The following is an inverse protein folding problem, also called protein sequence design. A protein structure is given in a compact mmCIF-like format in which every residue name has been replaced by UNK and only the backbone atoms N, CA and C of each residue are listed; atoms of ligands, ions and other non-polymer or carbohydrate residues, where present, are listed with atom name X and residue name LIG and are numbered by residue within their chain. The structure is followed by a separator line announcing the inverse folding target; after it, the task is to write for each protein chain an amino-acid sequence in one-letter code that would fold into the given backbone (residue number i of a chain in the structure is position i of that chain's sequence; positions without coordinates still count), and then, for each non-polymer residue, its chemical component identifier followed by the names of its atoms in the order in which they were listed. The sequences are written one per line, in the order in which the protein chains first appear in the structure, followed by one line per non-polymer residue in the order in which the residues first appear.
data_IF_673467369452
#
_entry.id   IF_673467369452
#
_cell.length_a   1.000
_cell.length_b   1.000
_cell.length_c   1.000
_cell.angle_alpha   90.00
_cell.angle_beta   90.00
_cell.angle_gamma   90.00
#
_symmetry.space_group_name_H-M   'P 1'
#
loop_
_entity.id
_entity.type
_entity.pdbx_description
1 polymer ?
#
# COMPACT_ATOMS: atom_id res chain seq x y z
N UNK A 1 -10.09 52.50 -10.60
CA UNK A 1 -9.42 51.55 -10.91
C UNK A 1 -8.86 50.82 -9.69
N UNK A 2 -8.99 51.50 -8.22
CA UNK A 2 -8.37 50.05 -7.10
C UNK A 2 -8.80 49.59 -6.48
N UNK A 3 -10.19 49.64 -6.36
CA UNK A 3 -11.01 48.50 -5.77
C UNK A 3 -11.35 47.34 -6.31
N UNK A 4 -11.19 47.04 -7.75
CA UNK A 4 -10.76 45.85 -8.96
C UNK A 4 -9.74 45.11 -8.17
N UNK A 5 -8.86 45.79 -8.28
CA UNK A 5 -7.30 44.80 -8.14
C UNK A 5 -7.31 44.70 -6.54
N UNK A 6 -8.14 45.37 -6.04
CA UNK A 6 -7.99 45.09 -4.11
C UNK A 6 -9.03 44.03 -3.89
N UNK A 7 -10.45 43.51 -4.32
CA UNK A 7 -10.88 42.32 -4.33
C UNK A 7 -10.28 41.38 -5.26
N UNK A 8 -9.38 41.33 -6.07
CA UNK A 8 -8.91 40.38 -7.21
C UNK A 8 -7.90 39.77 -6.08
N UNK A 9 -7.06 40.52 -5.18
CA UNK A 9 -5.75 40.70 -4.26
C UNK A 9 -6.32 39.53 -3.11
N UNK A 10 -7.61 40.07 -2.96
CA UNK A 10 -8.54 38.87 -1.70
C UNK A 10 -8.62 37.75 -2.02
N UNK A 11 -9.46 37.82 -2.69
CA UNK A 11 -10.17 36.68 -3.60
C UNK A 11 -9.08 35.43 -3.98
N UNK A 12 -7.74 35.92 -4.69
CA UNK A 12 -6.62 35.19 -4.72
C UNK A 12 -5.87 34.66 -3.65
N UNK A 13 -5.71 35.36 -2.75
CA UNK A 13 -5.33 35.37 -1.27
C UNK A 13 -5.99 33.90 -0.58
N UNK A 14 -7.38 34.23 -0.80
CA UNK A 14 -8.35 33.23 -0.07
C UNK A 14 -8.52 31.89 -0.67
N UNK A 15 -8.20 31.66 -2.02
CA UNK A 15 -8.42 30.55 -2.76
C UNK A 15 -6.80 30.03 -2.62
N UNK A 16 -5.75 30.56 -2.55
CA UNK A 16 -4.56 30.26 -1.79
C UNK A 16 -4.98 29.68 -0.66
N UNK A 17 -5.11 30.26 0.19
CA UNK A 17 -5.05 29.56 1.68
C UNK A 17 -6.31 27.98 1.69
N UNK A 18 -7.49 27.85 1.07
CA UNK A 18 -8.36 27.38 1.00
C UNK A 18 -7.26 25.89 0.28
N UNK A 19 -6.94 26.01 -0.64
CA UNK A 19 -6.32 24.97 -1.63
C UNK A 19 -5.24 24.66 -0.49
N UNK A 20 -4.34 25.70 0.27
CA UNK A 20 -3.49 24.97 1.33
C UNK A 20 -3.94 24.11 2.64
N UNK A 21 -5.32 24.65 2.98
CA UNK A 21 -6.03 23.40 3.82
C UNK A 21 -6.31 22.74 3.42
N UNK A 22 -7.06 22.66 2.24
CA UNK A 22 -7.28 21.17 1.22
C UNK A 22 -6.14 20.50 1.22
N UNK A 23 -5.37 21.28 0.96
CA UNK A 23 -3.93 19.83 0.44
C UNK A 23 -3.39 19.20 2.26
N UNK A 24 -3.00 20.10 3.05
CA UNK A 24 -2.69 19.93 4.67
C UNK A 24 -3.75 18.73 4.94
N UNK A 25 -5.43 18.82 4.90
CA UNK A 25 -5.81 17.85 5.26
C UNK A 25 -6.19 16.20 4.83
N UNK A 26 -6.07 16.86 3.11
CA UNK A 26 -5.28 15.32 2.33
C UNK A 26 -4.23 14.56 2.60
N UNK A 27 -3.35 15.57 2.89
CA UNK A 27 -1.88 14.88 3.16
C UNK A 27 -1.49 14.37 4.39
N UNK A 28 -2.10 14.62 5.89
CA UNK A 28 -2.25 14.58 7.27
C UNK A 28 -3.40 13.09 7.05
N UNK A 29 -4.35 13.48 6.64
CA UNK A 29 -5.24 12.16 6.55
C UNK A 29 -4.52 10.71 5.65
N UNK A 30 -3.86 11.46 4.80
CA UNK A 30 -3.43 10.01 4.04
C UNK A 30 -2.39 9.39 4.16
N UNK A 31 -1.20 10.10 5.18
CA UNK A 31 0.33 9.37 5.94
C UNK A 31 -0.53 9.26 6.80
N UNK A 32 -1.21 9.14 7.83
CA UNK A 32 -1.64 8.34 8.89
C UNK A 32 -2.31 7.05 8.40
N UNK A 33 -3.03 6.89 8.09
CA UNK A 33 -4.02 6.00 7.62
C UNK A 33 -3.01 4.79 6.66
N UNK A 34 -2.09 5.38 6.04
CA UNK A 34 -0.72 4.70 5.48
C UNK A 34 0.00 4.18 6.33
N UNK A 35 0.16 4.66 7.19
CA UNK A 35 1.07 4.29 8.69
C UNK A 35 0.63 3.16 9.09
N UNK A 36 -0.72 3.50 9.59
CA UNK A 36 -1.37 2.80 10.03
C UNK A 36 -1.92 1.42 9.30
N UNK A 37 -2.22 0.97 7.89
CA UNK A 37 -1.64 -0.07 7.25
C UNK A 37 -1.18 -0.56 7.43
N UNK A 38 0.16 0.40 6.96
CA UNK A 38 1.56 -0.65 7.14
C UNK A 38 1.89 -1.42 8.78
N UNK A 39 1.46 -1.08 9.64
CA UNK A 39 1.86 -1.92 10.68
C UNK A 39 0.86 -2.57 11.08
N UNK A 40 -0.70 -2.59 10.43
CA UNK A 40 -1.98 -3.69 10.89
C UNK A 40 -1.34 -4.83 9.93
N UNK A 41 -0.96 -4.41 8.25
CA UNK A 41 -0.47 -5.64 7.77
C UNK A 41 0.55 -6.47 8.25
N UNK A 42 1.92 -5.82 8.36
CA UNK A 42 2.47 -6.26 9.36
C UNK A 42 2.17 -7.61 10.09
N UNK A 43 1.51 -7.05 11.08
CA UNK A 43 0.90 -7.65 12.81
C UNK A 43 -0.03 -8.96 11.74
N UNK A 44 -0.49 -8.59 10.91
CA UNK A 44 -1.13 -9.76 10.23
C UNK A 44 -0.31 -10.59 9.40
N UNK A 45 1.03 -10.43 8.42
CA UNK A 45 1.57 -11.32 8.37
C UNK A 45 2.72 -12.10 9.39
N UNK A 46 2.98 -11.72 10.41
CA UNK A 46 3.72 -12.41 11.27
C UNK A 46 3.00 -13.70 11.54
N UNK A 47 1.55 -14.00 12.36
CA UNK A 47 0.62 -15.50 12.02
C UNK A 47 1.04 -16.35 11.13
N UNK A 48 0.52 -15.48 9.86
CA UNK A 48 0.23 -16.09 8.71
C UNK A 48 1.40 -16.79 8.30
N UNK A 49 2.89 -16.00 8.01
CA UNK A 49 4.20 -16.04 7.95
C UNK A 49 4.60 -17.42 9.00
N UNK A 50 4.39 -17.74 10.22
CA UNK A 50 4.79 -18.79 11.24
C UNK A 50 3.70 -19.62 10.38
N UNK A 51 2.82 -19.76 9.97
CA UNK A 51 1.82 -20.70 9.78
C UNK A 51 2.21 -21.67 8.44
N UNK A 52 2.89 -20.44 7.79
CA UNK A 52 3.20 -20.86 6.15
C UNK A 52 4.66 -21.71 6.27
N UNK A 53 5.86 -21.39 6.90
CA UNK A 53 6.90 -21.67 7.59
C UNK A 53 6.82 -23.02 8.02
N UNK A 54 5.92 -23.28 9.09
CA UNK A 54 5.67 -25.01 9.48
C UNK A 54 5.03 -25.76 8.67
N UNK A 55 4.11 -25.30 7.76
CA UNK A 55 3.37 -26.08 6.90
C UNK A 55 4.46 -26.46 5.76
N UNK A 56 5.82 -25.70 5.04
CA UNK A 56 6.59 -26.04 4.37
C UNK A 56 7.31 -26.77 4.99
N UNK A 57 7.85 -26.83 6.33
CA UNK A 57 8.34 -27.64 6.84
C UNK A 57 8.18 -28.97 7.14
N UNK A 58 6.91 -28.98 6.92
CA UNK A 58 5.65 -30.34 7.02
C UNK A 58 5.78 -30.83 6.04
N UNK A 59 5.86 -30.43 4.32
CA UNK A 59 5.53 -30.85 3.24
C UNK A 59 7.02 -31.07 2.47
N UNK A 60 8.18 -30.33 2.82
CA UNK A 60 9.25 -30.61 2.69
C UNK A 60 9.41 -31.94 2.07
N UNK A 61 9.20 -32.92 3.00
CA UNK A 61 9.41 -34.28 2.73
C UNK A 61 8.66 -35.16 2.36
N UNK A 62 6.92 -34.68 2.47
CA UNK A 62 5.98 -35.07 1.29
C UNK A 62 6.01 -35.25 0.00
N UNK A 63 5.55 -36.53 -0.20
CA UNK A 63 5.27 -37.01 -1.40
C UNK A 63 4.14 -36.05 -2.48
N UNK A 64 4.52 -35.70 -3.45
CA UNK A 64 3.13 -34.96 -4.52
C UNK A 64 2.07 -34.68 -4.06
N UNK A 65 1.44 -36.30 -3.69
CA UNK A 65 -0.10 -36.43 -3.56
C UNK A 65 -0.24 -35.49 -2.17
N UNK A 66 0.39 -35.73 -1.37
CA UNK A 66 -0.01 -34.84 0.47
C UNK A 66 0.41 -33.67 -0.33
N UNK A 67 1.17 -32.98 -0.58
CA UNK A 67 1.41 -31.48 -1.07
C UNK A 67 -0.01 -31.30 -2.04
N UNK A 68 -0.54 -31.97 -2.83
CA UNK A 68 -1.72 -31.46 -3.85
C UNK A 68 -3.04 -31.36 -2.94
N UNK A 69 -3.26 -32.87 -1.92
CA UNK A 69 -4.13 -32.41 -1.36
C UNK A 69 -4.18 -31.44 -0.21
N UNK A 70 -2.85 -31.05 0.22
CA UNK A 70 -2.84 -29.99 1.66
C UNK A 70 -3.46 -28.26 0.58
N UNK A 71 -3.00 -28.20 -0.68
CA UNK A 71 -2.81 -27.29 -1.33
C UNK A 71 -4.70 -27.18 -1.79
N UNK A 72 -5.02 -28.12 -2.18
CA UNK A 72 -6.56 -28.40 -2.45
C UNK A 72 -7.41 -28.25 -1.31
N UNK A 73 -7.35 -28.53 -0.05
CA UNK A 73 -7.97 -28.31 1.31
C UNK A 73 -8.31 -26.61 1.37
N UNK A 74 -9.99 -26.32 1.37
CA UNK A 74 -10.11 -25.34 1.48
C UNK A 74 -9.82 -23.98 2.50
N UNK A 75 -9.37 -24.76 3.66
CA UNK A 75 -8.83 -23.95 4.45
C UNK A 75 -7.38 -23.66 4.17
N UNK A 76 -6.25 -24.07 3.86
CA UNK A 76 -5.11 -23.83 3.02
C UNK A 76 -5.10 -22.83 2.26
N UNK A 77 -6.18 -22.97 1.04
CA UNK A 77 -6.23 -22.29 0.07
C UNK A 77 -6.78 -20.93 0.23
N UNK A 78 -7.91 -20.87 1.61
CA UNK A 78 -8.38 -19.81 1.93
C UNK A 78 -6.82 -18.94 2.46
N UNK A 79 -5.96 -19.41 3.69
CA UNK A 79 -4.59 -18.72 4.32
C UNK A 79 -3.70 -18.63 3.24
N UNK A 80 -3.61 -19.56 2.02
CA UNK A 80 -2.78 -18.74 1.03
C UNK A 80 -3.39 -17.92 0.85
N UNK A 81 -4.13 -17.34 0.16
CA UNK A 81 -5.08 -16.60 -0.35
C UNK A 81 -4.68 -15.09 0.56
N UNK A 82 -5.44 -15.33 1.73
CA UNK A 82 -5.08 -14.03 2.75
C UNK A 82 -3.90 -13.76 2.77
N UNK A 83 -2.84 -14.67 2.98
CA UNK A 83 -1.16 -14.38 2.93
C UNK A 83 -1.10 -13.76 1.49
N UNK A 84 -0.77 -14.21 0.62
CA UNK A 84 -0.52 -13.49 -1.05
C UNK A 84 -1.54 -12.17 -0.35
N UNK A 85 -2.35 -11.79 -0.40
CA UNK A 85 -3.30 -10.63 -0.84
C UNK A 85 -2.34 -9.53 0.64
N UNK A 86 -2.36 -9.62 1.52
CA UNK A 86 -1.96 -9.30 2.31
C UNK A 86 -0.30 -9.19 2.69
N UNK A 87 0.62 -9.84 2.10
CA UNK A 87 1.54 -9.86 1.55
C UNK A 87 2.49 -8.52 0.42
N UNK A 88 1.18 -8.76 -1.10
CA UNK A 88 1.20 -7.73 -1.79
C UNK A 88 0.82 -6.61 -1.39
N UNK A 89 0.13 -6.20 -0.48
CA UNK A 89 -0.80 -4.75 -0.01
C UNK A 89 0.37 -4.67 0.63
N UNK A 90 1.26 -5.71 1.54
CA UNK A 90 2.08 -4.52 2.57
C UNK A 90 3.53 -4.26 1.98
N UNK A 91 3.81 -5.24 0.79
CA UNK A 91 4.75 -4.66 -0.27
C UNK A 91 4.77 -3.68 -0.92
N UNK A 92 3.81 -3.39 -1.27
CA UNK A 92 2.97 -2.09 -1.94
C UNK A 92 3.35 -0.83 -0.78
N UNK A 93 2.91 -0.77 0.17
CA UNK A 93 3.02 0.56 1.10
C UNK A 93 4.52 0.27 1.37
N UNK A 94 5.15 -0.73 1.32
CA UNK A 94 6.50 -0.47 1.84
C UNK A 94 7.50 0.29 0.59
N UNK A 95 7.13 0.23 -0.50
CA UNK A 95 7.52 0.40 -1.77
C UNK A 95 7.12 1.99 -2.21
N UNK A 96 6.26 2.65 -1.60
CA UNK A 96 6.08 3.68 -1.86
C UNK A 96 6.67 4.53 -0.99
N UNK A 97 6.71 3.66 0.45
CA UNK A 97 7.46 4.75 1.40
C UNK A 97 8.70 4.93 0.70
N UNK A 98 9.57 4.13 0.45
CA UNK A 98 11.09 4.39 0.07
C UNK A 98 10.83 4.78 -1.95
N UNK A 99 10.47 5.02 -2.56
CA UNK A 99 9.75 5.75 -3.79
C UNK A 99 9.69 7.03 -3.42
N UNK A 100 9.42 7.38 -2.27
CA UNK A 100 8.76 9.22 -1.86
C UNK A 100 10.07 9.56 -1.17
N UNK A 101 10.97 8.67 -0.34
CA UNK A 101 11.65 9.12 0.16
C UNK A 101 12.99 9.52 -0.72
N UNK A 102 13.13 8.45 -1.99
CA UNK A 102 14.56 8.24 -2.75
C UNK A 102 14.13 9.12 -4.47
N UNK A 103 13.16 9.61 -4.38
CA UNK A 103 12.46 10.00 -5.88
C UNK A 103 11.83 11.73 -5.39
N UNK A 104 12.83 12.63 -5.11
CA UNK A 104 12.19 14.14 -5.40
C UNK A 104 11.49 14.59 -6.46
N UNK A 105 11.92 14.02 -7.87
CA UNK A 105 11.25 14.65 -9.16
C UNK A 105 9.69 13.47 -9.27
N UNK A 106 8.69 14.89 -9.12
CA UNK A 106 7.55 15.10 -8.86
C UNK A 106 6.66 13.60 -10.07
N UNK A 107 7.52 14.24 -11.25
CA UNK A 107 7.04 12.98 -12.58
C UNK A 107 7.57 11.45 -12.55
N UNK A 108 8.47 11.40 -12.18
CA UNK A 108 9.32 10.11 -11.84
C UNK A 108 8.91 9.56 -10.74
N UNK A 109 8.21 9.59 -9.54
CA UNK A 109 7.90 9.41 -8.62
C UNK A 109 6.25 8.95 -8.89
N UNK A 110 5.74 10.06 -9.48
CA UNK A 110 4.24 8.89 -9.81
C UNK A 110 3.91 8.25 -10.89
N UNK A 111 5.10 8.02 -11.67
CA UNK A 111 5.20 7.21 -12.52
C UNK A 111 5.75 5.79 -12.03
N UNK A 112 6.63 5.80 -11.24
CA UNK A 112 7.22 4.75 -10.19
C UNK A 112 6.11 3.85 -9.28
N UNK A 113 4.87 4.98 -8.31
CA UNK A 113 4.74 4.20 -7.63
C UNK A 113 3.29 3.94 -8.55
N UNK A 114 2.88 4.21 -9.80
CA UNK A 114 1.82 3.70 -10.99
C UNK A 114 2.15 2.08 -11.12
N UNK A 115 3.31 2.47 -11.92
CA UNK A 115 4.15 1.11 -12.05
C UNK A 115 4.29 -0.09 -11.29
N UNK A 116 4.24 0.35 -9.75
CA UNK A 116 4.68 -0.64 -8.80
C UNK A 116 3.25 -1.27 -8.53
N UNK A 117 2.18 -0.40 -8.65
CA UNK A 117 0.62 -0.76 -8.02
C UNK A 117 0.22 -1.21 -9.01
N UNK A 118 0.16 -1.26 -10.42
CA UNK A 118 -0.16 -2.19 -11.76
C UNK A 118 0.55 -3.32 -11.44
N UNK A 119 2.25 -3.36 -11.08
CA UNK A 119 2.51 -4.87 -11.59
C UNK A 119 2.27 -5.82 -10.36
N UNK A 120 1.95 -5.28 -8.64
CA UNK A 120 1.30 -5.73 -8.14
C UNK A 120 -0.37 -6.08 -8.11
N UNK A 121 -0.78 -5.39 -9.19
CA UNK A 121 -1.96 -6.01 -9.07
C UNK A 121 -2.22 -6.88 -10.23
N UNK A 122 -1.51 -7.33 -11.20
CA UNK A 122 -1.35 -8.07 -12.30
C UNK A 122 -0.44 -9.79 -11.91
N UNK A 123 0.43 -9.59 -10.65
CA UNK A 123 0.73 -10.39 -9.94
C UNK A 123 -0.36 -11.43 -9.21
N UNK A 124 -1.03 -10.26 -8.08
CA UNK A 124 -2.28 -11.12 -7.42
C UNK A 124 -3.42 -11.44 -7.97
#
# INVERSE_FOLDING_TARGET
MGLCVYIDREVTMNLRGYSQKLRALVFTKGGVAHWWAQRFTAVLLLPLLIWLVVNILYLFSADIQVVSEWIGSPVNAILLTLFTLVLFHHAQLGLQVVIEDYIHTFWLRSFAIVSVKLSLAILC
#
